data_IF_575142878784
#
_entry.id   IF_575142878784
#
_cell.length_a   1.000
_cell.length_b   1.000
_cell.length_c   1.000
_cell.angle_alpha   90.00
_cell.angle_beta   90.00
_cell.angle_gamma   90.00
#
_symmetry.space_group_name_H-M   'P 1'
#
loop_
_entity.id
_entity.type
_entity.pdbx_description
1 polymer ?
#
# COMPACT_ATOMS: atom_id res chain seq x y z
N UNK A 1 14.15 16.11 6.99
CA UNK A 1 13.20 15.53 5.68
C UNK A 1 11.98 16.17 5.48
N UNK A 2 11.16 15.48 6.87
CA UNK A 2 9.70 16.53 6.87
C UNK A 2 9.78 17.91 6.90
N UNK A 3 10.49 18.93 7.72
CA UNK A 3 10.13 20.02 7.50
C UNK A 3 10.85 20.51 5.92
N UNK A 4 11.64 19.87 5.13
CA UNK A 4 11.65 20.57 4.05
C UNK A 4 10.21 20.08 3.16
N UNK A 5 9.75 19.36 3.04
CA UNK A 5 8.48 18.84 2.27
C UNK A 5 7.20 19.66 2.74
N UNK A 6 7.56 20.17 4.13
CA UNK A 6 6.72 20.80 4.96
C UNK A 6 6.49 22.28 4.50
N UNK A 7 7.78 22.63 4.16
CA UNK A 7 8.01 24.10 3.34
C UNK A 7 7.58 24.38 1.71
N UNK A 8 8.12 23.37 1.16
CA UNK A 8 7.61 23.15 -0.25
C UNK A 8 6.07 23.09 0.06
N UNK A 9 5.19 22.68 0.16
CA UNK A 9 3.93 21.86 0.37
C UNK A 9 2.95 22.89 0.74
N UNK A 10 3.89 24.23 2.10
CA UNK A 10 3.50 25.04 2.46
C UNK A 10 3.00 25.98 1.38
N UNK A 11 4.33 26.46 0.75
CA UNK A 11 4.58 27.47 -0.46
C UNK A 11 3.31 26.94 -1.93
N UNK A 12 3.18 25.94 -1.86
CA UNK A 12 2.42 25.50 -3.31
C UNK A 12 1.17 26.11 -2.89
N UNK A 13 0.77 25.50 -1.46
CA UNK A 13 -0.83 25.82 -1.40
C UNK A 13 -0.94 27.13 -1.38
N UNK A 14 0.15 28.44 -0.46
CA UNK A 14 -0.21 29.21 -0.51
C UNK A 14 -0.23 30.51 -1.85
N UNK A 15 0.53 29.42 -2.62
CA UNK A 15 1.13 30.46 -4.15
C UNK A 15 -0.55 29.89 -5.14
N UNK A 16 -0.66 28.70 -5.03
CA UNK A 16 -2.28 28.77 -5.82
C UNK A 16 -3.59 29.15 -5.10
N UNK A 17 -3.76 29.47 -4.23
CA UNK A 17 -4.66 29.81 -3.17
C UNK A 17 -5.27 31.22 -3.53
N UNK A 18 -6.72 31.13 -3.53
CA UNK A 18 -8.19 31.93 -4.28
C UNK A 18 -8.49 32.88 -3.18
N UNK A 19 -8.08 32.24 -1.78
CA UNK A 19 -9.08 32.22 -0.91
C UNK A 19 -8.19 33.98 -0.26
N UNK A 20 -9.06 35.58 -0.10
CA UNK A 20 -8.69 36.70 0.16
C UNK A 20 -7.78 36.46 1.21
N UNK A 21 -7.85 35.89 2.18
CA UNK A 21 -6.93 36.05 3.03
C UNK A 21 -5.34 35.50 3.03
N UNK A 22 -5.46 34.57 2.20
CA UNK A 22 -4.06 33.91 2.06
C UNK A 22 -3.77 35.06 0.76
N UNK A 23 -4.18 35.15 0.11
CA UNK A 23 -3.87 36.28 -1.20
C UNK A 23 -3.00 37.31 -0.49
N UNK A 24 -3.65 37.90 0.93
CA UNK A 24 -2.86 39.23 1.38
C UNK A 24 -1.01 38.18 2.18
N UNK A 25 -1.43 36.79 2.31
CA UNK A 25 0.28 36.37 2.90
C UNK A 25 0.78 36.01 1.67
N UNK A 26 0.51 35.49 0.22
CA UNK A 26 1.23 35.52 -0.49
C UNK A 26 1.59 36.48 -1.10
N UNK A 27 0.73 37.84 -1.64
CA UNK A 27 1.65 39.30 -1.72
C UNK A 27 2.57 39.25 -0.87
N UNK A 28 2.45 40.01 0.44
CA UNK A 28 2.96 39.62 1.43
C UNK A 28 5.05 38.56 1.73
N UNK A 29 4.58 37.38 1.29
CA UNK A 29 5.68 36.63 0.95
C UNK A 29 6.93 36.85 -0.47
N UNK A 30 5.92 37.16 -0.99
CA UNK A 30 6.47 37.13 -2.57
C UNK A 30 7.39 39.16 -2.59
N UNK A 31 6.58 40.02 -1.98
CA UNK A 31 7.39 40.85 -1.56
C UNK A 31 8.92 40.73 -0.68
N UNK A 32 8.62 40.45 0.22
CA UNK A 32 9.48 39.93 1.05
C UNK A 32 10.79 39.09 0.55
N UNK A 33 10.45 38.25 -0.35
CA UNK A 33 11.04 37.40 -1.49
C UNK A 33 12.02 38.32 -2.27
N UNK A 34 11.42 39.51 -2.85
CA UNK A 34 11.48 40.21 -3.60
C UNK A 34 12.65 41.51 -3.13
N UNK A 35 12.59 41.87 -1.49
CA UNK A 35 13.47 42.65 -1.07
C UNK A 35 14.51 41.68 -0.43
N UNK A 36 14.44 40.20 -0.56
CA UNK A 36 15.82 39.52 -0.30
C UNK A 36 15.93 38.68 1.31
N UNK A 37 14.53 38.77 1.84
CA UNK A 37 13.95 38.54 3.41
C UNK A 37 13.53 37.65 3.21
N UNK A 38 13.40 36.83 4.28
CA UNK A 38 13.48 35.28 4.80
C UNK A 38 11.71 35.80 4.49
N UNK A 39 11.51 34.61 3.64
CA UNK A 39 10.10 34.27 2.60
C UNK A 39 9.77 32.76 2.62
N UNK A 40 8.73 32.29 3.20
CA UNK A 40 8.56 30.90 2.60
C UNK A 40 8.90 30.43 1.34
N UNK A 41 8.94 31.48 0.20
CA UNK A 41 8.56 31.10 -1.01
C UNK A 41 10.56 30.60 -1.30
N UNK A 42 11.11 31.70 -0.83
CA UNK A 42 12.80 31.63 -0.73
C UNK A 42 13.32 30.04 0.08
N UNK A 43 12.68 30.06 1.22
CA UNK A 43 12.76 28.74 1.84
C UNK A 43 12.77 26.98 1.28
N UNK A 44 11.61 27.47 0.53
CA UNK A 44 10.82 26.36 -0.05
C UNK A 44 11.46 25.69 -1.43
N UNK A 45 12.26 27.59 -2.18
CA UNK A 45 13.05 26.91 -3.36
C UNK A 45 14.30 26.13 -2.44
N UNK A 46 14.86 26.77 -1.67
CA UNK A 46 15.88 26.10 -1.04
C UNK A 46 15.88 25.21 -0.82
N UNK A 47 14.78 24.84 0.03
CA UNK A 47 14.74 22.79 0.09
C UNK A 47 14.08 21.85 -0.64
N UNK A 48 13.93 22.84 -1.90
CA UNK A 48 13.99 21.78 -3.07
C UNK A 48 14.83 21.41 -4.13
N UNK A 49 16.16 22.45 -3.76
CA UNK A 49 17.45 22.34 -4.76
C UNK A 49 18.17 21.52 -3.63
N UNK A 50 17.82 21.69 -2.27
CA UNK A 50 18.33 20.54 -1.47
C UNK A 50 17.88 19.11 -1.33
N UNK A 51 16.79 18.95 -2.17
CA UNK A 51 16.44 17.89 -2.52
C UNK A 51 16.33 17.20 -4.17
N UNK A 52 17.30 18.00 -4.34
CA UNK A 52 17.32 17.94 -6.38
C UNK A 52 16.39 18.43 -7.05
N UNK A 53 15.39 19.46 -6.87
CA UNK A 53 14.33 19.72 -7.39
C UNK A 53 14.28 21.14 -7.99
N UNK A 54 13.98 21.42 -9.13
CA UNK A 54 13.47 22.61 -9.32
C UNK A 54 12.11 22.99 -9.23
N UNK A 55 11.76 24.37 -8.07
CA UNK A 55 10.77 24.71 -7.90
C UNK A 55 10.11 25.56 -8.31
N UNK A 56 9.37 25.22 -9.74
CA UNK A 56 7.94 25.48 -10.23
C UNK A 56 7.23 26.06 -10.09
N UNK A 57 6.60 27.37 -9.23
CA UNK A 57 5.83 27.50 -8.77
C UNK A 57 4.58 27.72 -9.72
N UNK A 58 4.50 27.97 -10.82
CA UNK A 58 3.71 28.00 -11.97
C UNK A 58 3.25 26.14 -12.35
N UNK A 59 3.53 26.20 -12.38
CA UNK A 59 3.53 24.07 -12.68
C UNK A 59 3.21 23.72 -11.28
N UNK A 60 2.30 23.94 -10.31
CA UNK A 60 2.07 22.98 -8.99
C UNK A 60 1.75 21.70 -9.52
N UNK A 61 1.23 21.48 -10.42
CA UNK A 61 0.41 19.71 -10.37
C UNK A 61 1.49 18.81 -10.56
N UNK A 62 3.08 18.92 -10.42
CA UNK A 62 3.79 17.52 -10.43
C UNK A 62 3.96 17.65 -9.24
N UNK A 63 4.34 18.94 -8.17
CA UNK A 63 5.65 18.74 -7.00
C UNK A 63 4.92 18.13 -5.89
N UNK A 64 3.97 18.13 -5.82
CA UNK A 64 3.86 17.27 -4.20
C UNK A 64 3.86 16.02 -4.55
N UNK A 65 3.96 15.37 -5.76
CA UNK A 65 4.03 13.84 -6.03
C UNK A 65 5.60 13.87 -6.05
N UNK A 66 6.32 14.79 -6.52
CA UNK A 66 7.80 15.07 -6.46
C UNK A 66 8.46 14.72 -5.49
N UNK A 67 7.86 15.77 -4.60
CA UNK A 67 8.47 16.23 -3.25
C UNK A 67 8.80 14.31 -2.46
N UNK A 68 7.30 13.66 -2.82
CA UNK A 68 6.81 12.67 -2.21
C UNK A 68 8.11 11.40 -2.95
N UNK A 69 8.17 11.65 -4.66
CA UNK A 69 9.18 10.41 -4.27
C UNK A 69 10.83 10.99 -3.96
N UNK A 70 10.96 12.02 -3.98
CA UNK A 70 12.51 12.45 -3.92
C UNK A 70 12.28 11.83 -2.11
N UNK A 71 11.48 12.09 -1.22
CA UNK A 71 11.40 11.52 0.52
C UNK A 71 11.69 9.87 0.29
N UNK A 72 11.16 9.48 -0.52
CA UNK A 72 11.09 7.91 -0.49
C UNK A 72 12.36 7.59 -1.17
N UNK A 73 13.01 8.30 -2.21
CA UNK A 73 14.41 7.53 -2.57
C UNK A 73 15.35 7.74 -1.53
N UNK A 74 15.25 9.25 -0.48
CA UNK A 74 16.27 9.33 0.45
C UNK A 74 16.24 8.46 1.59
N UNK A 75 14.96 8.39 1.91
CA UNK A 75 14.77 6.69 2.58
C UNK A 75 15.21 5.42 2.19
N UNK A 76 15.16 5.48 0.89
CA UNK A 76 15.85 3.77 0.41
C UNK A 76 17.23 3.98 0.07
N UNK A 77 17.33 4.62 0.49
CA UNK A 77 19.15 5.17 -0.11
C UNK A 77 19.85 5.07 1.41
N UNK A 78 19.12 5.61 2.48
CA UNK A 78 19.32 5.34 4.02
C UNK A 78 19.42 3.88 4.12
N UNK A 79 17.82 3.00 3.51
CA UNK A 79 18.14 1.95 3.51
C UNK A 79 19.25 1.23 3.21
N UNK A 80 19.50 1.19 1.66
CA UNK A 80 20.10 0.63 0.61
C UNK A 80 21.85 0.44 1.73
N UNK A 81 22.20 1.99 2.60
CA UNK A 81 23.00 1.58 2.87
C UNK A 81 23.72 1.01 3.80
N UNK A 82 22.45 0.28 4.72
CA UNK A 82 22.27 -0.37 5.82
C UNK A 82 22.82 -2.25 5.61
N UNK A 83 23.94 -2.76 5.67
CA UNK A 83 24.41 -3.88 4.96
C UNK A 83 23.30 -5.12 4.32
N UNK A 84 22.16 -5.24 5.16
CA UNK A 84 21.55 -6.48 5.17
C UNK A 84 19.86 -6.16 4.47
N UNK A 85 19.06 -4.94 5.02
CA UNK A 85 18.12 -4.32 4.94
C UNK A 85 18.21 -3.90 3.75
N UNK A 86 18.81 -3.49 3.29
CA UNK A 86 19.34 -2.88 1.66
C UNK A 86 19.28 -3.53 0.84
N UNK A 87 20.02 -5.32 1.43
CA UNK A 87 20.36 -6.12 -0.01
C UNK A 87 18.58 -6.19 -0.24
N UNK A 88 18.06 -6.92 0.68
CA UNK A 88 15.89 -7.01 0.48
C UNK A 88 15.29 -5.58 -0.22
N UNK A 89 15.74 -4.65 0.46
CA UNK A 89 15.04 -3.33 -0.51
C UNK A 89 15.44 -3.13 -1.53
N UNK A 90 16.68 -3.27 -2.12
CA UNK A 90 17.43 -3.23 -3.00
C UNK A 90 16.62 -4.14 -4.28
N UNK A 91 16.30 -5.74 -3.71
CA UNK A 91 16.19 -6.41 -4.51
C UNK A 91 14.75 -6.06 -4.89
N UNK A 92 14.06 -5.64 -4.49
CA UNK A 92 12.27 -5.35 -4.64
C UNK A 92 12.13 -3.78 -5.44
N UNK A 93 13.26 -3.31 -5.43
CA UNK A 93 13.19 -1.91 -5.88
C UNK A 93 13.69 -2.42 -7.69
N UNK A 94 14.26 -3.31 -7.41
CA UNK A 94 14.72 -4.12 -8.79
C UNK A 94 13.60 -5.07 -9.65
N UNK A 95 12.85 -5.13 -8.30
CA UNK A 95 11.39 -6.25 -8.94
C UNK A 95 10.70 -5.20 -9.81
N UNK A 96 10.91 -5.45 -11.31
CA UNK A 96 9.99 -4.25 -12.09
C UNK A 96 8.61 -5.38 -11.88
N UNK A 97 8.24 -6.27 -11.62
CA UNK A 97 6.84 -6.59 -11.43
C UNK A 97 5.72 -5.88 -10.29
N UNK A 98 6.70 -5.18 -9.72
CA UNK A 98 6.15 -4.54 -8.33
C UNK A 98 6.09 -3.08 -8.49
N UNK A 99 5.21 -2.79 -8.23
CA UNK A 99 4.40 -1.04 -8.34
C UNK A 99 5.73 -0.31 -6.98
N UNK A 100 6.48 0.50 -7.92
CA UNK A 100 7.38 0.99 -7.58
C UNK A 100 7.08 2.22 -6.95
N UNK A 101 5.76 2.79 -6.66
CA UNK A 101 5.81 4.10 -5.57
C UNK A 101 4.96 3.12 -4.57
N UNK A 102 3.57 2.53 -4.77
CA UNK A 102 3.08 1.68 -4.22
C UNK A 102 3.52 1.21 -3.08
N UNK A 103 4.44 -0.26 -2.96
CA UNK A 103 4.87 -1.03 -2.46
C UNK A 103 5.83 -0.41 -1.01
N UNK A 104 6.56 1.03 -0.93
CA UNK A 104 7.26 0.96 0.28
C UNK A 104 6.60 2.53 0.21
N UNK A 105 5.26 2.83 -0.01
CA UNK A 105 4.40 3.62 0.87
C UNK A 105 4.56 3.86 2.53
N UNK A 106 4.74 2.51 3.16
CA UNK A 106 4.81 2.43 4.45
C UNK A 106 6.23 2.92 4.86
N UNK A 107 7.04 3.08 4.55
CA UNK A 107 8.37 3.43 4.35
C UNK A 107 8.18 5.46 4.87
N UNK A 108 7.44 5.96 3.90
CA UNK A 108 7.08 7.01 3.91
C UNK A 108 6.08 7.50 5.34
N UNK A 109 5.62 6.77 5.62
CA UNK A 109 4.60 6.60 6.61
C UNK A 109 4.46 6.17 8.02
N UNK A 110 6.22 5.65 8.41
CA UNK A 110 6.53 5.47 9.42
C UNK A 110 6.24 6.32 10.88
N UNK A 111 6.00 7.57 10.47
CA UNK A 111 5.91 8.59 11.49
C UNK A 111 4.01 8.09 12.26
N UNK A 112 3.02 7.75 11.63
CA UNK A 112 2.23 7.45 11.52
C UNK A 112 1.97 5.62 12.25
N UNK A 113 2.89 5.47 12.16
CA UNK A 113 2.44 3.83 12.74
C UNK A 113 3.34 3.76 14.07
N UNK A 114 2.89 3.24 14.86
CA UNK A 114 3.38 2.83 16.47
C UNK A 114 4.89 2.29 16.33
N UNK A 115 5.79 2.71 17.10
CA UNK A 115 7.46 2.13 16.95
C UNK A 115 7.45 0.53 16.76
N UNK A 116 6.56 0.02 17.49
CA UNK A 116 6.68 -0.89 17.81
C UNK A 116 6.73 -2.02 16.38
N UNK A 117 5.55 -1.49 15.87
CA UNK A 117 4.69 -1.94 14.42
C UNK A 117 6.01 -1.81 12.90
N UNK A 118 6.95 -0.41 13.37
CA UNK A 118 7.57 -0.45 12.99
C UNK A 118 8.96 -1.06 12.89
N UNK A 119 9.46 -1.21 14.29
CA UNK A 119 10.51 -2.63 14.47
C UNK A 119 10.06 -3.45 14.40
N UNK A 120 8.62 -4.10 14.41
CA UNK A 120 8.22 -5.81 14.06
C UNK A 120 8.30 -5.50 12.72
N UNK A 121 7.75 -4.54 11.65
CA UNK A 121 7.97 -4.94 9.81
C UNK A 121 9.80 -4.85 10.00
N UNK A 122 10.48 -3.96 10.31
CA UNK A 122 12.51 -4.24 10.18
C UNK A 122 12.59 -5.61 10.48
N UNK A 123 12.06 -5.82 11.65
CA UNK A 123 12.10 -7.16 12.39
C UNK A 123 11.81 -8.62 11.24
N UNK A 124 11.19 -8.47 10.45
CA UNK A 124 10.39 -9.19 9.32
C UNK A 124 11.52 -8.84 8.18
N UNK A 125 11.51 -7.94 7.68
CA UNK A 125 12.55 -8.06 6.81
C UNK A 125 14.03 -8.30 7.14
N UNK A 126 14.22 -8.72 8.36
CA UNK A 126 15.41 -9.52 8.62
C UNK A 126 15.96 -10.79 9.01
N UNK A 127 14.44 -11.17 9.41
CA UNK A 127 14.29 -12.44 9.11
C UNK A 127 14.22 -13.59 7.94
N UNK A 128 13.76 -12.55 6.69
CA UNK A 128 14.09 -12.85 5.29
C UNK A 128 14.94 -13.47 5.18
N UNK A 129 15.92 -12.78 5.45
CA UNK A 129 17.66 -13.27 5.07
C UNK A 129 17.82 -14.70 5.89
N UNK A 130 19.01 -15.18 4.80
CA UNK A 130 19.89 -16.44 4.67
C UNK A 130 20.42 -16.85 6.59
N UNK A 131 19.49 -17.58 6.93
CA UNK A 131 19.08 -18.87 8.44
C UNK A 131 20.75 -18.24 9.12
N UNK A 132 21.90 -18.43 8.22
CA UNK A 132 23.36 -18.47 9.03
C UNK A 132 23.35 -16.81 9.63
N UNK A 133 23.23 -15.86 9.17
CA UNK A 133 22.91 -14.39 9.24
C UNK A 133 21.69 -13.95 10.35
N UNK A 134 21.19 -14.51 10.83
CA UNK A 134 20.14 -14.10 11.88
C UNK A 134 20.63 -14.74 12.99
N UNK A 135 21.36 -15.56 13.30
CA UNK A 135 21.78 -16.01 14.46
C UNK A 135 22.78 -15.67 15.17
N UNK A 136 23.80 -14.56 14.51
CA UNK A 136 24.79 -14.39 14.34
C UNK A 136 25.17 -12.99 15.26
N UNK A 137 23.93 -12.53 15.45
CA UNK A 137 23.39 -10.89 15.98
C UNK A 137 22.48 -11.14 16.99
N UNK A 138 21.57 -11.82 16.77
CA UNK A 138 20.01 -11.47 17.56
C UNK A 138 20.04 -11.96 19.45
N UNK A 139 22.03 -12.79 19.63
CA UNK A 139 21.73 -13.42 20.97
C UNK A 139 22.74 -12.52 21.51
N UNK A 140 22.60 -11.08 21.56
CA UNK A 140 23.13 -10.55 23.02
C UNK A 140 21.30 -10.16 23.86
N UNK A 141 20.95 -10.92 24.90
CA UNK A 141 20.24 -10.85 25.87
C UNK A 141 20.16 -9.25 26.85
N UNK A 142 19.02 -8.87 26.86
CA UNK A 142 18.37 -8.69 28.19
C UNK A 142 17.11 -7.74 27.95
N UNK A 143 15.74 -8.61 28.55
CA UNK A 143 14.97 -7.68 29.74
C UNK A 143 14.15 -6.82 29.71
N UNK A 144 12.52 -7.01 29.05
CA UNK A 144 11.51 -6.55 29.81
C UNK A 144 10.80 -4.92 29.01
N UNK A 145 9.43 -5.81 28.64
CA UNK A 145 8.18 -4.37 28.50
C UNK A 145 7.34 -5.04 27.65
N UNK A 146 6.19 -5.13 28.99
CA UNK A 146 5.09 -5.48 28.24
C UNK A 146 4.21 -4.43 27.75
N UNK A 147 3.32 -4.59 26.31
CA UNK A 147 2.17 -3.75 25.96
C UNK A 147 1.82 -5.10 25.31
N UNK A 148 -0.19 -4.88 26.30
CA UNK A 148 -1.05 -5.39 25.55
C UNK A 148 -1.77 -4.42 24.67
N UNK A 149 -1.47 -4.56 23.05
CA UNK A 149 -1.91 -4.18 22.06
C UNK A 149 -2.99 -4.92 21.55
N UNK A 150 -4.71 -4.66 22.28
CA UNK A 150 -5.63 -5.16 21.39
C UNK A 150 -5.73 -4.41 20.38
N UNK A 151 -6.07 -4.77 19.23
CA UNK A 151 -6.55 -4.12 17.84
C UNK A 151 -8.26 -3.95 17.94
N UNK A 152 -8.53 -2.93 18.92
CA UNK A 152 -10.15 -2.85 18.94
C UNK A 152 -10.26 -2.01 18.23
N UNK A 153 -11.04 -3.05 16.68
CA UNK A 153 -11.69 -2.49 15.91
C UNK A 153 -12.79 -3.44 15.47
N UNK A 154 -13.82 -3.64 15.90
CA UNK A 154 -14.99 -4.80 15.87
C UNK A 154 -14.73 -4.60 14.06
N UNK A 155 -14.30 -5.99 13.25
CA UNK A 155 -14.95 -6.29 12.13
C UNK A 155 -16.14 -6.40 12.15
N UNK A 156 -16.60 -5.44 11.64
CA UNK A 156 -18.46 -5.98 11.57
C UNK A 156 -17.96 -6.37 9.83
N UNK A 157 -18.50 -8.05 9.67
CA UNK A 157 -18.64 -8.40 8.93
C UNK A 157 -19.08 -7.81 7.97
N UNK A 158 -18.48 -7.95 6.42
CA UNK A 158 -19.41 -7.44 5.63
C UNK A 158 -20.58 -8.44 5.31
N UNK A 159 -21.69 -7.78 4.87
CA UNK A 159 -22.90 -8.03 4.30
C UNK A 159 -22.47 -8.92 3.16
N UNK A 160 -23.42 -10.39 3.29
CA UNK A 160 -22.87 -11.23 2.08
C UNK A 160 -23.84 -10.28 0.70
N UNK A 161 -24.48 -9.61 0.78
CA UNK A 161 -25.29 -9.07 -0.77
C UNK A 161 -25.28 -7.57 -0.30
N UNK A 162 -24.91 -6.66 -1.34
CA UNK A 162 -25.45 -5.55 -1.61
C UNK A 162 -25.74 -5.26 -2.63
N UNK A 163 -27.13 -4.51 -2.57
CA UNK A 163 -27.99 -4.48 -3.75
C UNK A 163 -28.66 -2.93 -3.47
N UNK A 164 -28.82 -2.67 -4.99
CA UNK A 164 -29.35 -1.32 -5.58
C UNK A 164 -29.76 -1.57 -6.81
N UNK A 165 -30.87 -0.41 -7.43
CA UNK A 165 -31.55 -0.80 -8.66
C UNK A 165 -30.30 -1.11 -9.74
N UNK A 166 -29.12 -0.75 -10.07
CA UNK A 166 -28.28 -0.83 -10.67
C UNK A 166 -26.73 -1.56 -10.70
N UNK A 167 -26.70 -2.26 -9.09
CA UNK A 167 -25.92 -2.52 -9.04
C UNK A 167 -25.64 -3.66 -7.87
N UNK A 168 -25.58 -4.51 -7.91
CA UNK A 168 -25.24 -5.82 -7.14
C UNK A 168 -23.98 -6.42 -6.89
N UNK A 169 -23.56 -6.71 -5.21
CA UNK A 169 -22.68 -7.07 -5.17
C UNK A 169 -22.58 -8.00 -3.91
N UNK A 170 -21.72 -9.12 -4.18
CA UNK A 170 -21.74 -10.44 -3.66
C UNK A 170 -20.77 -10.78 -3.06
N UNK A 171 -20.65 -10.62 -1.71
CA UNK A 171 -19.56 -10.89 -0.52
C UNK A 171 -19.25 -12.48 -0.67
N UNK A 172 -18.64 -13.57 -0.47
CA UNK A 172 -18.02 -14.79 -0.50
C UNK A 172 -19.46 -15.75 -0.84
N UNK A 173 -20.13 -15.60 -1.91
CA UNK A 173 -21.59 -16.03 -2.20
C UNK A 173 -21.15 -16.81 -3.30
N UNK A 174 -20.98 -18.47 -3.52
CA UNK A 174 -21.28 -19.23 -4.56
C UNK A 174 -22.19 -19.04 -5.94
N UNK A 175 -21.58 -19.35 -6.81
CA UNK A 175 -22.65 -19.25 -8.16
C UNK A 175 -23.13 -20.62 -8.45
N UNK A 176 -24.24 -20.69 -8.93
CA UNK A 176 -24.76 -22.26 -8.97
C UNK A 176 -24.64 -22.50 -10.98
N UNK A 177 -24.08 -23.04 -11.42
CA UNK A 177 -23.52 -23.34 -12.86
C UNK A 177 -24.71 -24.08 -12.93
N UNK A 178 -25.48 -23.38 -14.52
CA UNK A 178 -25.95 -24.11 -15.50
C UNK A 178 -26.09 -24.79 -16.45
N UNK A 179 -24.70 -24.49 -17.12
CA UNK A 179 -24.36 -24.64 -18.68
C UNK A 179 -23.17 -25.56 -18.38
N UNK A 180 -22.25 -25.82 -17.48
CA UNK A 180 -21.15 -26.88 -17.43
C UNK A 180 -20.72 -27.24 -15.59
N UNK A 181 -20.02 -27.98 -15.33
CA UNK A 181 -19.35 -28.39 -14.18
C UNK A 181 -18.18 -26.67 -13.73
N UNK A 182 -18.58 -26.29 -12.57
CA UNK A 182 -17.59 -25.12 -12.46
C UNK A 182 -17.34 -25.39 -10.97
N UNK A 183 -16.13 -25.99 -10.38
CA UNK A 183 -15.66 -26.42 -9.53
C UNK A 183 -14.85 -25.80 -8.77
N UNK A 184 -14.89 -24.19 -9.12
CA UNK A 184 -14.35 -23.18 -8.22
C UNK A 184 -15.47 -22.05 -8.83
N UNK A 185 -16.19 -22.02 -7.82
CA UNK A 185 -17.59 -21.32 -8.12
C UNK A 185 -17.81 -20.07 -6.77
N UNK A 186 -16.74 -20.25 -5.92
CA UNK A 186 -17.07 -19.17 -4.79
C UNK A 186 -15.51 -18.67 -5.04
N UNK A 187 -15.71 -17.16 -5.63
CA UNK A 187 -14.79 -16.07 -5.09
C UNK A 187 -15.18 -15.17 -4.48
N UNK A 188 -14.19 -14.41 -3.81
CA UNK A 188 -14.18 -13.83 -2.58
C UNK A 188 -15.32 -12.20 -2.81
N UNK A 189 -15.39 -11.65 -3.83
CA UNK A 189 -16.66 -10.88 -4.68
C UNK A 189 -16.98 -11.04 -6.26
N UNK A 190 -18.52 -11.00 -6.20
CA UNK A 190 -18.94 -10.65 -7.36
C UNK A 190 -20.05 -9.63 -7.18
N UNK A 191 -19.63 -8.55 -8.99
CA UNK A 191 -20.32 -7.04 -8.68
C UNK A 191 -20.72 -7.50 -10.20
N UNK A 192 -22.54 -7.12 -10.15
CA UNK A 192 -23.25 -7.04 -11.47
C UNK A 192 -23.73 -5.75 -11.17
N UNK A 193 -23.27 -5.21 -12.65
CA UNK A 193 -23.62 -3.74 -12.74
C UNK A 193 -24.63 -3.65 -14.19
N UNK A 194 -25.92 -3.46 -13.92
CA UNK A 194 -26.82 -3.77 -14.95
C UNK A 194 -26.72 -2.40 -15.92
N UNK A 195 -26.41 -1.00 -15.23
CA UNK A 195 -26.24 0.11 -16.01
C UNK A 195 -24.83 -0.20 -17.14
N UNK A 196 -23.79 -0.76 -16.60
CA UNK A 196 -22.52 -0.74 -17.41
C UNK A 196 -22.56 -2.34 -18.02
N UNK A 197 -23.68 -2.99 -17.91
CA UNK A 197 -23.95 -4.23 -18.62
C UNK A 197 -22.41 -5.00 -18.39
N UNK A 198 -21.79 -4.85 -17.47
CA UNK A 198 -20.60 -5.48 -16.74
C UNK A 198 -20.68 -6.77 -15.41
N UNK A 199 -20.29 -7.63 -15.65
CA UNK A 199 -19.74 -8.77 -14.32
C UNK A 199 -18.35 -8.93 -13.94
N UNK A 200 -17.98 -8.81 -12.61
CA UNK A 200 -16.62 -8.29 -12.51
C UNK A 200 -16.33 -9.03 -10.99
N UNK A 201 -15.62 -9.91 -11.09
CA UNK A 201 -15.05 -11.28 -9.94
C UNK A 201 -13.75 -10.67 -9.32
N UNK A 202 -13.65 -10.70 -8.03
CA UNK A 202 -12.90 -10.15 -7.54
C UNK A 202 -11.79 -11.50 -6.46
N UNK A 203 -10.93 -11.56 -6.53
CA UNK A 203 -10.05 -12.79 -5.97
C UNK A 203 -8.77 -12.23 -5.19
N UNK A 204 -8.61 -12.20 -3.59
CA UNK A 204 -7.77 -11.99 -2.93
C UNK A 204 -6.84 -12.88 -2.40
N UNK A 205 -5.33 -12.58 -2.21
CA UNK A 205 -4.92 -13.53 -1.68
C UNK A 205 -3.49 -12.61 -1.00
N UNK A 206 -3.19 -13.02 -0.35
CA UNK A 206 -1.88 -13.29 0.75
C UNK A 206 -0.78 -13.41 0.64
N UNK A 207 0.14 -13.15 -0.35
CA UNK A 207 1.09 -14.73 -0.74
C UNK A 207 2.56 -13.98 -0.19
N UNK A 208 3.35 -15.18 -0.34
CA UNK A 208 5.19 -15.02 0.05
C UNK A 208 5.25 -14.08 -1.25
N UNK A 209 6.56 -13.17 -0.85
CA UNK A 209 7.03 -11.92 -2.20
C UNK A 209 7.28 -12.55 -2.99
N UNK A 210 7.71 -13.80 -3.54
CA UNK A 210 8.58 -14.92 -5.05
C UNK A 210 7.02 -15.68 -5.43
N UNK A 211 6.05 -15.53 -4.60
CA UNK A 211 4.99 -16.50 -5.33
C UNK A 211 3.73 -15.69 -6.04
N UNK A 212 3.90 -13.77 -5.90
CA UNK A 212 2.95 -13.35 -6.36
C UNK A 212 2.40 -13.48 -7.73
N UNK A 213 3.32 -14.05 -8.98
CA UNK A 213 3.21 -13.44 -10.32
C UNK A 213 2.30 -15.33 -10.10
N UNK A 214 3.05 -15.83 -9.90
CA UNK A 214 2.38 -17.46 -10.04
C UNK A 214 1.11 -17.84 -9.59
N UNK A 215 1.00 -16.87 -8.41
CA UNK A 215 -0.67 -16.99 -7.78
C UNK A 215 -1.58 -16.16 -8.54
N UNK A 216 -1.13 -15.32 -9.19
CA UNK A 216 -2.42 -14.85 -10.09
C UNK A 216 -2.71 -15.43 -11.34
N UNK A 217 -1.39 -16.30 -11.95
CA UNK A 217 -1.89 -17.16 -13.19
C UNK A 217 -2.76 -18.27 -12.55
N UNK A 218 -1.79 -18.88 -11.17
CA UNK A 218 -3.02 -20.17 -10.84
C UNK A 218 -4.27 -19.33 -10.53
N UNK A 219 -4.98 -18.46 -10.14
CA UNK A 219 -5.90 -17.83 -10.12
C UNK A 219 -6.85 -17.61 -11.37
N UNK A 220 -6.34 -17.08 -12.15
CA UNK A 220 -6.31 -16.87 -13.87
C UNK A 220 -7.02 -18.55 -14.21
N UNK A 221 -6.28 -19.04 -13.93
CA UNK A 221 -6.61 -20.68 -15.03
C UNK A 221 -7.75 -20.78 -14.00
N UNK A 222 -7.79 -21.19 -12.82
CA UNK A 222 -8.56 -21.55 -11.65
C UNK A 222 -9.98 -21.16 -11.88
N UNK A 223 -10.35 -19.65 -12.34
CA UNK A 223 -11.34 -19.19 -12.62
C UNK A 223 -12.02 -19.57 -14.06
N UNK A 224 -11.24 -19.90 -14.72
CA UNK A 224 -11.97 -20.14 -16.68
C UNK A 224 -12.82 -20.59 -16.57
N UNK A 225 -13.46 -21.90 -15.83
CA UNK A 225 -14.96 -22.49 -15.79
C UNK A 225 -15.90 -21.08 -15.66
N UNK A 226 -15.44 -20.32 -14.32
CA UNK A 226 -16.74 -19.77 -13.67
C UNK A 226 -16.93 -18.16 -14.74
N UNK A 227 -15.81 -18.14 -15.12
CA UNK A 227 -15.81 -16.68 -16.38
C UNK A 227 -16.25 -16.81 -17.22
N UNK A 228 -16.50 -18.25 -18.00
CA UNK A 228 -17.17 -19.16 -18.97
C UNK A 228 -18.49 -18.91 -18.13
N UNK A 229 -18.90 -19.26 -17.25
CA UNK A 229 -20.48 -19.48 -17.33
C UNK A 229 -20.73 -18.31 -16.93
N UNK A 230 -20.39 -17.48 -16.22
CA UNK A 230 -20.66 -16.00 -16.28
C UNK A 230 -21.10 -14.73 -17.97
N UNK A 231 -20.56 -15.36 -18.61
CA UNK A 231 -20.61 -15.19 -19.94
C UNK A 231 -22.03 -15.47 -20.85
N UNK A 232 -22.66 -16.64 -20.29
CA UNK A 232 -23.83 -17.62 -20.26
C UNK A 232 -24.51 -16.62 -20.13
N UNK A 233 -24.84 -16.84 -18.63
CA UNK A 233 -25.63 -16.04 -17.85
C UNK A 233 -25.89 -14.73 -18.12
N UNK A 234 -24.98 -13.89 -17.93
CA UNK A 234 -25.32 -12.51 -18.72
C UNK A 234 -25.23 -12.14 -20.20
N UNK A 235 -25.94 -12.56 -21.33
CA UNK A 235 -25.46 -12.48 -22.30
C UNK A 235 -25.27 -11.32 -22.51
N UNK A 236 -24.55 -10.44 -23.50
CA UNK A 236 -24.18 -9.22 -23.87
C UNK A 236 -23.62 -8.35 -22.24
N UNK A 237 -22.81 -9.22 -21.59
CA UNK A 237 -22.34 -8.20 -20.29
C UNK A 237 -21.13 -8.63 -20.31
N UNK A 238 -20.18 -7.35 -20.13
CA UNK A 238 -18.82 -7.74 -20.11
C UNK A 238 -18.66 -8.32 -18.91
N UNK A 239 -17.13 -9.56 -19.13
CA UNK A 239 -17.02 -10.29 -18.14
C UNK A 239 -15.62 -9.91 -17.62
N UNK A 240 -14.87 -9.31 -16.52
CA UNK A 240 -13.76 -9.12 -15.81
C UNK A 240 -13.61 -10.24 -14.61
N UNK A 241 -12.27 -10.34 -14.27
CA UNK A 241 -11.25 -11.39 -13.27
C UNK A 241 -10.53 -10.27 -12.66
N UNK A 242 -10.24 -9.71 -11.34
CA UNK A 242 -9.47 -8.94 -10.94
C UNK A 242 -9.38 -10.21 -9.70
N UNK A 243 -7.98 -10.63 -10.31
CA UNK A 243 -7.00 -11.04 -8.54
C UNK A 243 -6.12 -9.79 -8.14
N UNK A 244 -6.84 -9.97 -7.04
CA UNK A 244 -6.27 -8.70 -6.14
C UNK A 244 -4.88 -9.73 -4.91
N UNK A 245 -3.66 -9.80 -5.64
CA UNK A 245 -2.40 -10.35 -5.02
C UNK A 245 -1.65 -8.97 -4.25
N UNK A 246 -1.36 -9.45 -2.83
CA UNK A 246 -0.38 -8.88 -1.91
C UNK A 246 0.26 -10.02 -1.72
N UNK A 247 2.01 -9.31 -1.27
CA UNK A 247 2.90 -9.71 -1.01
C UNK A 247 2.86 -9.57 0.64
N UNK A 248 3.24 -10.72 1.16
CA UNK A 248 3.58 -10.56 2.84
C UNK A 248 4.05 -8.85 3.54
N UNK A 249 4.95 -8.77 2.54
CA UNK A 249 5.54 -7.06 2.76
C UNK A 249 4.90 -6.11 2.06
N UNK A 250 3.51 -6.18 1.69
CA UNK A 250 2.45 -5.01 1.34
C UNK A 250 2.87 -4.44 0.21
N UNK A 251 3.72 -5.41 -1.02
CA UNK A 251 4.25 -5.45 -1.99
C UNK A 251 2.86 -5.85 -3.01
N UNK A 252 2.58 -4.82 -4.52
CA UNK A 252 1.54 -5.95 -5.26
C UNK A 252 2.06 -5.41 -6.72
N UNK A 253 1.57 -5.83 -7.82
CA UNK A 253 1.70 -5.44 -9.14
C UNK A 253 1.43 -4.58 -9.62
N UNK A 254 2.28 -4.15 -10.85
CA UNK A 254 2.05 -2.73 -11.31
C UNK A 254 0.26 -2.87 -12.00
N UNK A 255 -0.05 -3.88 -12.53
CA UNK A 255 -1.31 -4.20 -13.14
C UNK A 255 -2.27 -4.06 -11.83
N UNK A 256 -2.03 -3.99 -10.73
CA UNK A 256 -2.98 -3.80 -9.97
C UNK A 256 -3.42 -2.12 -9.66
N UNK A 257 -2.43 -2.20 -9.57
CA UNK A 257 -2.63 -0.17 -10.03
C UNK A 257 -3.72 0.38 -10.92
N UNK A 258 -3.29 -0.49 -12.24
CA UNK A 258 -4.71 0.20 -13.65
C UNK A 258 -5.74 -0.60 -12.71
N UNK A 259 -6.01 -1.85 -12.54
CA UNK A 259 -7.17 -2.78 -12.01
C UNK A 259 -7.92 -1.99 -11.10
N UNK A 260 -7.41 -1.24 -9.98
CA UNK A 260 -7.72 -0.81 -8.98
C UNK A 260 -8.59 1.04 -9.37
N UNK A 261 -7.95 1.70 -10.06
CA UNK A 261 -8.72 2.53 -10.66
C UNK A 261 -10.08 2.12 -11.81
N UNK A 262 -10.02 1.06 -12.01
CA UNK A 262 -11.16 1.05 -12.91
C UNK A 262 -12.63 0.86 -11.67
N UNK A 263 -11.85 0.07 -10.64
CA UNK A 263 -12.87 -1.03 -9.57
C UNK A 263 -13.40 0.29 -8.75
N UNK A 264 -12.25 1.50 -8.28
CA UNK A 264 -13.13 2.27 -7.16
C UNK A 264 -12.46 3.11 -7.52
N UNK A 265 -12.38 3.84 -8.64
CA UNK A 265 -12.30 5.39 -9.08
C UNK A 265 -11.41 6.20 -8.10
N UNK A 266 -11.18 7.32 -8.30
CA UNK A 266 -10.44 8.29 -7.70
C UNK A 266 -10.27 7.90 -5.96
N UNK A 267 -10.85 7.09 -5.34
CA UNK A 267 -10.52 6.68 -3.90
C UNK A 267 -9.37 5.20 -4.11
N UNK A 268 -8.68 4.82 -5.23
CA UNK A 268 -7.70 3.30 -5.75
C UNK A 268 -6.74 3.64 -4.69
N UNK A 269 -6.01 4.81 -4.53
CA UNK A 269 -4.75 5.34 -3.16
C UNK A 269 -5.14 4.51 -2.55
N UNK A 270 -6.16 5.56 -1.44
CA UNK A 270 -6.80 5.33 -0.36
C UNK A 270 -7.12 4.04 0.17
N UNK A 271 -7.95 3.28 -0.53
CA UNK A 271 -7.93 1.59 -1.10
C UNK A 271 -6.61 0.78 -0.87
N UNK A 272 -5.63 1.20 -1.68
CA UNK A 272 -4.46 0.20 -1.84
C UNK A 272 -3.53 0.91 -0.46
N UNK A 273 -3.92 1.57 0.21
CA UNK A 273 -3.12 2.14 1.61
C UNK A 273 -3.54 1.22 2.14
N UNK A 274 -4.88 1.20 3.11
CA UNK A 274 -5.34 0.51 3.89
C UNK A 274 -5.53 -0.96 3.66
N UNK A 275 -5.44 -1.80 2.45
CA UNK A 275 -5.05 -3.20 2.13
C UNK A 275 -3.65 -3.33 2.99
N UNK A 276 -2.96 -2.19 2.39
CA UNK A 276 -1.60 -2.73 2.75
C UNK A 276 -1.03 -2.74 4.09
N UNK A 277 -1.62 -1.68 4.58
CA UNK A 277 -1.71 -1.62 6.13
C UNK A 277 -2.05 -3.05 6.82
N UNK A 278 -3.66 -3.40 6.50
CA UNK A 278 -3.85 -4.50 6.44
C UNK A 278 -3.28 -5.31 6.62
N UNK A 279 -2.57 -5.99 5.55
CA UNK A 279 -1.69 -6.77 5.37
C UNK A 279 -0.78 -6.60 6.16
N UNK A 280 0.23 -5.87 6.35
CA UNK A 280 1.22 -6.14 7.08
C UNK A 280 1.24 -6.00 8.39
N UNK A 281 0.30 -5.44 9.08
CA UNK A 281 -0.15 -5.93 10.31
C UNK A 281 -0.87 -7.09 10.70
N UNK A 282 -1.07 -8.11 9.74
CA UNK A 282 -1.07 -9.37 9.27
C UNK A 282 -0.23 -10.37 9.97
N UNK A 283 0.71 -10.09 8.72
CA UNK A 283 1.87 -10.75 8.98
C UNK A 283 2.48 -10.27 10.34
N UNK A 284 2.77 -9.28 10.77
CA UNK A 284 3.34 -9.24 11.81
C UNK A 284 2.80 -9.65 12.93
N UNK A 285 1.39 -9.79 12.95
CA UNK A 285 0.90 -10.50 14.29
C UNK A 285 1.05 -12.20 14.43
N UNK A 286 1.18 -12.56 13.37
CA UNK A 286 1.67 -14.25 13.14
C UNK A 286 2.81 -14.01 13.54
N UNK A 287 3.82 -13.56 13.15
CA UNK A 287 5.24 -13.74 12.95
C UNK A 287 5.24 -13.37 14.95
N UNK A 288 5.34 -12.73 15.48
CA UNK A 288 4.62 -11.90 16.95
C UNK A 288 4.39 -13.27 17.39
N UNK A 289 3.26 -13.51 17.23
CA UNK A 289 2.73 -14.63 17.77
C UNK A 289 3.64 -16.05 18.01
N UNK A 290 3.93 -16.19 16.56
CA UNK A 290 5.09 -17.36 16.65
C UNK A 290 6.01 -17.09 17.22
N UNK A 291 6.62 -16.16 17.09
CA UNK A 291 7.67 -15.37 18.11
C UNK A 291 7.74 -16.18 19.49
N UNK A 292 6.64 -15.09 20.21
CA UNK A 292 6.22 -15.77 21.65
C UNK A 292 5.95 -17.35 21.97
N UNK A 293 5.48 -18.16 21.12
CA UNK A 293 5.62 -19.34 21.57
C UNK A 293 7.14 -20.06 21.34
N UNK A 294 7.95 -19.72 20.63
CA UNK A 294 9.48 -20.22 20.52
C UNK A 294 10.18 -19.43 22.05
N UNK A 295 9.63 -17.90 22.35
CA UNK A 295 9.83 -17.85 23.90
C UNK A 295 9.72 -18.70 24.87
N UNK A 296 8.40 -18.55 24.73
CA UNK A 296 7.91 -19.74 26.29
C UNK A 296 8.34 -20.85 26.30
N UNK A 297 8.59 -21.85 25.08
CA UNK A 297 9.52 -23.09 25.29
C UNK A 297 10.60 -22.65 25.00
N UNK A 298 11.47 -22.15 25.21
CA UNK A 298 12.96 -21.69 25.51
C UNK A 298 12.87 -21.67 27.10
N UNK A 299 12.14 -20.81 27.71
CA UNK A 299 11.60 -20.30 29.04
C UNK A 299 11.52 -21.47 30.18
N UNK A 300 11.76 -22.77 29.24
CA UNK A 300 10.62 -24.05 30.13
C UNK A 300 9.16 -24.22 30.54
N UNK A 301 8.16 -23.55 29.65
CA UNK A 301 6.78 -23.98 29.89
C UNK A 301 6.80 -25.52 29.48
N UNK A 302 5.97 -25.50 30.08
CA UNK A 302 5.74 -27.34 29.98
C UNK A 302 5.76 -27.89 29.05
#
# INVERSE_FOLDING_TARGET
MEYKATKIKGAVRLHGNEDRALGMVREFEEQEARMGRRSIFNEAAKCAEELGLELDLEHVQGIKKEVKRCQIEKLKDEIKNQRWQGRLVTTRLEDESLSADGCFWWLTEWKNYPSHTIAGLIELYEQLLPTRVYTSQKTHTSGEGETRYHPGTHPTSPKPVYESENVKAYWDFPLYADQQEVRCNRVDARIVNHMRKRVVTLEMSCRWVNNRTRKDEEKTLRYGPLRWELRQQFPGYEVKQYNIVMDALGGWSRELDVMKRELVGGRSTDVLREMQRAVLSGTLNISRTVKRQFEFLLEGGP
#
